data_IF_424838460721
#
_entry.id   IF_424838460721
#
_cell.length_a   1.000
_cell.length_b   1.000
_cell.length_c   1.000
_cell.angle_alpha   90.00
_cell.angle_beta   90.00
_cell.angle_gamma   90.00
#
_symmetry.space_group_name_H-M   'P 1'
#
loop_
_entity.id
_entity.type
_entity.pdbx_description
1 polymer ?
#
# COMPACT_ATOMS: atom_id res chain seq x y z
N UNK A 1 -6.23 5.47 14.06
CA UNK A 1 -7.00 5.18 12.48
C UNK A 1 -7.86 4.13 13.06
N UNK A 2 -9.58 4.29 12.84
CA UNK A 2 -10.42 3.23 12.65
C UNK A 2 -10.99 3.26 11.03
N UNK A 3 -10.41 1.57 10.86
CA UNK A 3 -10.57 1.29 9.81
C UNK A 3 -11.76 0.37 9.36
N UNK A 4 -12.99 0.82 8.79
CA UNK A 4 -14.10 -0.19 8.39
C UNK A 4 -13.64 -1.26 7.96
N UNK A 5 -14.38 -2.75 8.07
CA UNK A 5 -14.20 -3.97 7.39
C UNK A 5 -15.57 -4.32 6.50
N UNK A 6 -15.77 -4.04 5.19
CA UNK A 6 -17.02 -4.85 4.92
C UNK A 6 -16.93 -6.10 4.11
N UNK A 7 -17.57 -7.29 4.59
CA UNK A 7 -17.93 -8.83 4.51
C UNK A 7 -18.27 -8.76 3.16
N UNK A 8 -18.10 -8.33 2.17
CA UNK A 8 -18.48 -8.53 0.65
C UNK A 8 -18.55 -10.20 0.37
N UNK A 9 -17.92 -10.77 1.31
CA UNK A 9 -18.31 -12.54 0.98
C UNK A 9 -19.05 -13.05 1.18
N UNK A 10 -19.64 -14.08 0.54
CA UNK A 10 -20.78 -14.93 0.68
C UNK A 10 -19.89 -16.04 1.27
N UNK A 11 -19.11 -16.44 1.29
CA UNK A 11 -18.63 -18.05 1.84
C UNK A 11 -18.09 -17.77 3.58
N UNK A 12 -17.65 -16.61 3.99
CA UNK A 12 -17.22 -16.24 4.96
C UNK A 12 -17.83 -15.42 6.00
N UNK A 13 -18.31 -16.17 7.05
CA UNK A 13 -19.58 -15.85 7.85
C UNK A 13 -18.79 -14.47 9.08
N UNK A 14 -19.45 -13.51 9.33
CA UNK A 14 -19.34 -12.23 10.22
C UNK A 14 -18.81 -12.96 11.30
N UNK A 15 -19.08 -13.94 11.73
CA UNK A 15 -18.54 -14.64 13.34
C UNK A 15 -17.00 -14.98 12.85
N UNK A 16 -16.84 -15.33 11.70
CA UNK A 16 -15.64 -16.19 11.34
C UNK A 16 -14.47 -15.17 10.72
N UNK A 17 -15.04 -13.69 10.34
CA UNK A 17 -14.11 -12.74 10.38
C UNK A 17 -13.78 -12.02 11.36
N UNK A 18 -14.84 -11.83 12.37
CA UNK A 18 -14.82 -10.63 13.33
C UNK A 18 -13.81 -11.81 14.60
N UNK A 19 -13.51 -13.28 14.60
CA UNK A 19 -12.44 -13.62 15.23
C UNK A 19 -10.95 -13.53 14.61
N UNK A 20 -10.86 -13.16 13.16
CA UNK A 20 -9.74 -12.53 12.32
C UNK A 20 -9.50 -11.03 12.51
N UNK A 21 -10.59 -10.44 12.57
CA UNK A 21 -10.67 -8.82 12.76
C UNK A 21 -10.03 -8.86 14.81
N UNK A 22 -10.17 -9.72 15.48
CA UNK A 22 -9.71 -9.58 16.52
C UNK A 22 -8.30 -9.83 16.63
N UNK A 23 -7.37 -10.79 16.10
CA UNK A 23 -6.55 -11.52 15.80
C UNK A 23 -5.60 -10.26 15.39
N UNK A 24 -5.87 -9.42 14.38
CA UNK A 24 -5.28 -8.52 13.70
C UNK A 24 -4.87 -7.18 14.54
N UNK A 25 -6.20 -6.89 15.25
CA UNK A 25 -6.75 -5.63 16.09
C UNK A 25 -5.57 -6.07 17.05
N UNK A 26 -5.16 -7.10 17.46
CA UNK A 26 -3.86 -7.45 18.82
C UNK A 26 -2.72 -7.73 18.11
N UNK A 27 -2.62 -8.12 16.33
CA UNK A 27 -1.22 -7.74 15.73
C UNK A 27 -0.49 -6.61 15.28
N UNK A 28 -1.82 -5.60 15.24
CA UNK A 28 -1.72 -3.91 14.90
C UNK A 28 -1.07 -3.71 16.65
N UNK A 29 -1.49 -3.61 17.67
CA UNK A 29 -1.60 -3.16 19.38
C UNK A 29 -0.49 -3.50 19.56
N UNK A 30 0.04 -4.87 19.37
CA UNK A 30 0.89 -6.00 20.21
C UNK A 30 2.45 -5.66 19.19
N UNK A 31 2.02 -5.95 18.09
CA UNK A 31 3.38 -6.27 17.44
C UNK A 31 3.58 -5.23 16.48
N UNK A 32 2.70 -4.53 15.53
CA UNK A 32 3.52 -3.30 14.72
C UNK A 32 3.37 -2.32 15.28
N UNK A 33 2.79 -1.81 16.03
CA UNK A 33 2.16 0.11 16.65
C UNK A 33 4.08 0.30 17.74
N UNK A 34 4.39 -0.60 18.48
CA UNK A 34 5.61 -0.39 19.16
C UNK A 34 7.00 -0.20 18.39
N UNK A 35 6.99 -0.44 16.88
CA UNK A 35 7.67 -0.06 16.13
C UNK A 35 7.71 1.27 15.33
N UNK A 36 6.97 0.92 14.68
CA UNK A 36 5.89 1.97 13.64
C UNK A 36 5.72 2.97 14.41
N UNK A 37 4.93 3.16 15.59
CA UNK A 37 4.05 3.96 16.19
C UNK A 37 3.23 4.96 15.54
N UNK A 38 2.88 3.81 14.55
CA UNK A 38 0.99 3.87 14.22
C UNK A 38 0.45 2.79 14.54
N UNK A 39 -0.86 3.33 14.74
CA UNK A 39 -2.07 2.73 15.59
C UNK A 39 -3.39 2.81 15.20
N UNK A 40 -4.00 1.73 15.17
CA UNK A 40 -5.49 1.71 14.56
C UNK A 40 -6.34 0.47 15.19
N UNK A 41 -7.29 0.43 14.38
CA UNK A 41 -8.25 -0.14 15.06
C UNK A 41 -9.13 -0.42 13.60
N UNK A 42 -9.58 -2.09 13.70
CA UNK A 42 -10.43 -2.53 12.74
C UNK A 42 -11.64 -3.20 13.48
N UNK A 43 -12.40 -2.43 12.48
CA UNK A 43 -14.04 -2.82 12.87
C UNK A 43 -15.32 -3.26 11.62
N UNK A 44 -15.36 -4.63 12.37
CA UNK A 44 -16.59 -4.79 10.89
C UNK A 44 -17.99 -3.76 11.39
N UNK A 45 -18.34 -3.52 10.01
CA UNK A 45 -19.90 -2.79 10.10
C UNK A 45 -20.39 -3.78 8.78
N UNK A 46 -21.84 -3.62 9.65
CA UNK A 46 -22.73 -4.04 8.71
C UNK A 46 -23.49 -3.31 7.63
N UNK A 47 -23.80 -4.06 6.16
CA UNK A 47 -24.15 -3.75 5.27
C UNK A 47 -25.60 -2.98 5.14
N UNK A 48 -25.25 -1.33 5.12
CA UNK A 48 -26.92 -1.02 4.57
C UNK A 48 -27.34 -1.47 3.38
N UNK A 49 -26.34 -2.07 2.19
CA UNK A 49 -27.29 -2.78 1.03
C UNK A 49 -26.71 -4.05 0.65
N UNK A 50 -27.40 -4.78 -0.28
CA UNK A 50 -27.08 -6.11 -0.29
C UNK A 50 -25.63 -5.80 -1.56
N UNK A 51 -25.59 -4.90 -1.82
CA UNK A 51 -24.42 -4.31 -2.78
C UNK A 51 -23.53 -2.58 -2.39
N UNK A 52 -22.67 -2.10 -2.65
CA UNK A 52 -22.14 -0.70 -1.95
C UNK A 52 -23.11 -0.42 -3.31
N UNK A 53 -23.19 1.16 -2.61
CA UNK A 53 -23.86 2.23 -3.12
C UNK A 53 -22.63 3.32 -3.77
N UNK A 54 -22.57 3.55 -5.38
CA UNK A 54 -21.44 4.60 -5.16
C UNK A 54 -21.96 6.12 -5.28
N UNK A 55 -23.13 6.34 -5.02
CA UNK A 55 -23.18 7.90 -4.48
C UNK A 55 -23.53 7.61 -2.89
N UNK A 56 -24.39 6.36 -2.42
CA UNK A 56 -24.55 6.79 -0.71
C UNK A 56 -23.36 6.41 0.20
N UNK A 57 -23.06 7.67 0.87
CA UNK A 57 -22.45 7.15 2.04
C UNK A 57 -22.91 6.22 2.96
N UNK A 58 -21.88 4.64 2.91
CA UNK A 58 -22.74 4.16 4.26
C UNK A 58 -22.36 4.39 5.77
N UNK A 59 -23.84 4.43 6.07
CA UNK A 59 -23.93 5.39 7.62
C UNK A 59 -23.05 5.26 8.55
N UNK A 60 -21.92 4.45 8.41
CA UNK A 60 -20.72 4.17 9.22
C UNK A 60 -19.50 3.75 8.55
N UNK A 61 -18.82 5.16 8.04
CA UNK A 61 -17.00 4.61 8.03
C UNK A 61 -16.35 5.11 8.49
N UNK A 62 -15.73 4.27 9.09
CA UNK A 62 -14.35 4.86 9.92
C UNK A 62 -13.03 6.12 9.02
N UNK A 63 -11.99 6.17 9.31
CA UNK A 63 -10.91 6.84 8.42
C UNK A 63 -10.43 6.18 7.25
N UNK A 64 -10.75 4.56 7.24
CA UNK A 64 -10.20 4.09 5.73
C UNK A 64 -11.17 2.75 5.68
N UNK A 65 -11.76 2.09 4.44
CA UNK A 65 -12.32 1.08 3.99
C UNK A 65 -11.54 -0.41 3.56
N UNK A 66 -11.75 -1.65 4.08
CA UNK A 66 -11.25 -2.37 3.74
C UNK A 66 -12.57 -3.63 3.47
N UNK A 67 -12.63 -3.83 1.84
CA UNK A 67 -13.29 -4.72 1.87
C UNK A 67 -12.95 -6.30 1.27
N UNK A 68 -13.64 -7.26 1.83
CA UNK A 68 -13.59 -8.54 1.83
C UNK A 68 -14.38 -9.58 0.76
N UNK A 69 -13.98 -9.79 -0.28
CA UNK A 69 -14.68 -9.98 -1.45
C UNK A 69 -14.65 -11.65 -1.57
N UNK A 70 -15.22 -12.14 -2.66
CA UNK A 70 -14.92 -13.88 -3.15
C UNK A 70 -13.88 -13.83 -4.20
N UNK A 71 -14.23 -12.77 -5.22
CA UNK A 71 -13.89 -12.91 -6.87
C UNK A 71 -13.41 -11.50 -7.48
N UNK A 72 -12.14 -11.43 -7.29
CA UNK A 72 -11.95 -10.13 -8.66
C UNK A 72 -12.84 -9.84 -9.47
N UNK A 73 -13.16 -9.97 -10.09
CA UNK A 73 -14.47 -9.69 -11.04
C UNK A 73 -15.81 -9.75 -11.11
N UNK A 74 -15.68 -8.37 -9.82
CA UNK A 74 -16.77 -7.73 -9.59
C UNK A 74 -17.30 -6.63 -9.95
N UNK A 75 -18.83 -6.66 -11.15
CA UNK A 75 -18.78 -5.64 -11.53
C UNK A 75 -19.00 -4.67 -10.98
N UNK A 76 -18.63 -3.20 -11.16
CA UNK A 76 -18.73 -1.78 -10.87
C UNK A 76 -17.25 -2.00 -10.02
N UNK A 77 -16.57 -3.04 -8.70
CA UNK A 77 -16.03 -2.73 -7.77
C UNK A 77 -15.12 -1.87 -8.38
N UNK A 78 -14.40 -1.41 -9.62
CA UNK A 78 -13.89 -0.72 -10.54
C UNK A 78 -14.80 1.03 -10.00
N UNK A 79 -15.61 0.91 -10.62
CA UNK A 79 -16.49 2.22 -10.16
C UNK A 79 -16.68 2.94 -8.91
N UNK A 80 -16.33 2.14 -7.84
CA UNK A 80 -16.79 2.57 -6.74
C UNK A 80 -14.91 3.24 -6.40
N UNK A 81 -13.94 2.81 -6.86
CA UNK A 81 -12.89 3.09 -6.66
C UNK A 81 -12.70 4.48 -7.61
N UNK A 82 -13.22 5.07 -8.30
CA UNK A 82 -13.60 6.29 -9.32
C UNK A 82 -14.36 7.24 -8.68
N UNK A 83 -15.86 6.70 -7.85
CA UNK A 83 -16.85 6.95 -7.23
C UNK A 83 -16.60 7.80 -5.86
N UNK A 84 -15.42 7.25 -5.09
CA UNK A 84 -15.40 7.16 -3.57
C UNK A 84 -14.44 8.74 -3.40
N UNK A 85 -14.74 9.48 -4.56
CA UNK A 85 -14.34 11.12 -4.82
C UNK A 85 -13.94 11.68 -3.55
N UNK A 86 -14.61 11.22 -2.54
CA UNK A 86 -14.18 12.32 -0.75
C UNK A 86 -12.81 11.84 -0.32
N UNK A 87 -12.14 10.96 -1.07
CA UNK A 87 -10.61 10.81 -0.63
C UNK A 87 -10.28 10.37 0.79
N UNK A 88 -10.98 9.22 1.19
CA UNK A 88 -11.26 7.99 2.08
C UNK A 88 -10.14 7.31 1.75
N UNK A 89 -9.39 6.76 1.85
CA UNK A 89 -8.50 5.28 1.88
C UNK A 89 -8.70 4.19 1.68
N UNK A 90 -8.99 2.87 0.99
CA UNK A 90 -9.60 1.72 0.78
C UNK A 90 -8.58 0.73 0.33
N UNK A 91 -8.86 -0.10 0.65
CA UNK A 91 -7.88 -1.36 0.47
C UNK A 91 -9.11 -2.94 -0.31
N UNK A 92 -8.59 -3.72 -0.69
CA UNK A 92 -9.63 -5.11 -1.00
C UNK A 92 -8.85 -6.09 -0.77
N UNK A 93 -9.21 -7.45 -0.05
CA UNK A 93 -8.84 -8.49 -0.25
C UNK A 93 -9.78 -9.44 -1.20
N UNK A 94 -8.96 -10.66 -1.60
CA UNK A 94 -9.91 -11.45 -2.70
C UNK A 94 -9.33 -12.75 -2.10
N UNK A 95 -10.65 -13.37 -1.54
CA UNK A 95 -10.71 -15.01 -1.13
C UNK A 95 -10.50 -16.00 -2.51
N UNK A 96 -10.42 -15.65 -3.31
CA UNK A 96 -10.60 -16.88 -4.56
C UNK A 96 -8.61 -16.90 -4.70
N UNK A 97 -8.18 -15.85 -4.35
CA UNK A 97 -6.63 -15.69 -4.99
C UNK A 97 -5.86 -16.55 -3.61
N UNK A 98 -6.78 -17.10 -2.57
CA UNK A 98 -5.94 -18.15 -1.61
C UNK A 98 -5.84 -19.37 -2.65
N UNK A 99 -6.37 -19.63 -3.48
CA UNK A 99 -6.43 -21.06 -4.24
C UNK A 99 -4.95 -20.90 -5.34
N UNK A 100 -4.98 -19.71 -5.57
CA UNK A 100 -3.81 -19.85 -6.43
C UNK A 100 -2.47 -19.35 -6.15
N UNK A 101 -2.74 -18.74 -4.81
CA UNK A 101 -1.44 -17.84 -4.14
C UNK A 101 -0.90 -19.44 -3.42
N UNK A 102 -1.73 -20.22 -2.62
CA UNK A 102 -1.18 -21.02 -2.03
C UNK A 102 -1.29 -20.34 -0.18
N UNK A 103 -2.25 -18.72 -0.65
CA UNK A 103 -1.55 -17.80 0.55
C UNK A 103 -3.03 -17.43 1.36
N UNK A 104 -3.61 -17.97 2.49
CA UNK A 104 -4.83 -18.10 3.45
C UNK A 104 -5.09 -16.04 3.07
N UNK A 105 -6.52 -16.35 3.22
CA UNK A 105 -6.77 -14.66 3.38
C UNK A 105 -6.64 -13.72 4.16
N UNK A 106 -6.72 -14.70 5.65
CA UNK A 106 -6.31 -14.15 6.59
C UNK A 106 -4.89 -13.02 6.96
N UNK A 107 -3.90 -14.00 5.79
CA UNK A 107 -2.81 -13.20 5.93
C UNK A 107 -2.57 -12.35 5.05
N UNK A 108 -3.56 -11.89 3.64
CA UNK A 108 -3.88 -11.14 2.93
C UNK A 108 -4.53 -9.64 3.83
N UNK A 109 -5.46 -10.24 4.06
CA UNK A 109 -6.42 -9.16 5.13
C UNK A 109 -5.30 -8.68 5.97
N UNK A 110 -4.82 -9.16 7.01
CA UNK A 110 -3.19 -8.91 7.68
C UNK A 110 -2.54 -7.26 6.72
N UNK A 111 -2.01 -8.08 5.89
CA UNK A 111 -1.04 -7.19 5.14
C UNK A 111 -1.59 -6.03 4.01
N UNK A 112 -3.20 -6.15 3.74
CA UNK A 112 -3.99 -5.54 3.17
C UNK A 112 -3.97 -3.79 4.03
N UNK A 113 -4.18 -4.60 5.27
CA UNK A 113 -4.83 -3.28 6.46
C UNK A 113 -3.29 -2.91 7.45
N UNK A 114 -2.50 -3.55 7.20
CA UNK A 114 -1.57 -2.38 8.11
C UNK A 114 -0.60 -1.98 6.96
N UNK A 115 -0.72 -2.41 5.93
CA UNK A 115 -0.18 -1.15 4.74
C UNK A 115 -1.10 -0.09 4.44
N UNK A 116 -2.42 -0.19 4.86
CA UNK A 116 -3.40 1.10 4.73
C UNK A 116 -2.91 1.65 5.92
N UNK A 117 -2.64 1.65 6.98
CA UNK A 117 -2.14 2.01 8.19
C UNK A 117 -0.98 2.88 7.59
N UNK A 118 0.03 2.55 7.11
CA UNK A 118 1.38 3.76 6.81
C UNK A 118 1.42 3.91 6.08
N UNK A 119 0.76 3.76 4.59
CA UNK A 119 0.85 4.32 3.78
C UNK A 119 -0.62 4.65 2.98
N UNK A 120 -1.64 5.24 3.85
CA UNK A 120 -2.83 5.20 3.55
C UNK A 120 -3.50 5.32 1.76
N UNK A 121 -2.37 7.04 1.45
CA UNK A 121 -2.53 7.41 0.25
C UNK A 121 -1.85 7.09 -0.76
N UNK A 122 -0.69 5.37 -0.66
CA UNK A 122 0.04 5.10 -1.21
C UNK A 122 1.10 6.06 -2.02
N UNK A 123 1.51 6.97 -1.25
CA UNK A 123 2.15 7.75 -2.00
C UNK A 123 3.31 8.10 -1.47
N UNK A 124 3.82 7.37 -0.44
CA UNK A 124 5.53 7.82 0.15
C UNK A 124 6.16 6.46 -0.27
N UNK A 125 7.64 7.04 -0.38
CA UNK A 125 9.01 6.89 -1.67
C UNK A 125 10.01 6.86 -0.09
N UNK A 126 10.82 5.97 -0.13
CA UNK A 126 12.15 6.07 0.36
C UNK A 126 13.23 5.99 -0.17
N UNK A 127 13.88 7.34 -0.45
CA UNK A 127 15.34 7.06 -1.39
C UNK A 127 16.46 5.56 -0.67
N UNK A 128 16.65 5.16 -1.57
CA UNK A 128 17.80 3.88 -1.02
C UNK A 128 18.50 2.93 -2.69
N UNK A 129 18.78 2.11 -1.83
CA UNK A 129 19.70 1.28 -3.13
C UNK A 129 19.34 0.79 -4.49
N UNK A 130 19.62 1.23 -5.64
CA UNK A 130 19.05 0.38 -6.87
C UNK A 130 19.12 -1.48 -6.20
N UNK A 131 18.57 -2.34 -6.62
CA UNK A 131 18.59 -3.80 -6.28
C UNK A 131 20.44 -4.21 -6.94
N UNK A 132 20.14 -4.07 -8.03
CA UNK A 132 21.88 -3.97 -8.65
C UNK A 132 22.77 -3.40 -9.56
N UNK A 133 22.46 -1.79 -8.70
CA UNK A 133 23.44 -0.41 -9.06
C UNK A 133 23.82 -0.45 -8.40
N UNK A 134 24.85 0.56 -8.76
CA UNK A 134 25.49 1.53 -7.99
C UNK A 134 24.92 3.09 -7.75
N UNK A 135 23.53 3.14 -7.64
CA UNK A 135 22.92 4.44 -7.49
C UNK A 135 21.69 4.44 -6.66
N UNK A 136 20.78 5.57 -6.03
CA UNK A 136 19.84 5.79 -5.59
C UNK A 136 18.10 5.67 -6.46
N UNK A 137 17.74 5.05 -6.03
CA UNK A 137 16.12 4.92 -6.21
C UNK A 137 15.02 5.00 -5.17
N UNK A 138 13.88 5.46 -5.73
CA UNK A 138 12.84 6.01 -4.67
C UNK A 138 11.82 4.47 -4.11
N UNK A 139 12.50 3.50 -3.23
CA UNK A 139 11.42 2.40 -3.36
C UNK A 139 10.17 3.00 -2.59
N UNK A 140 9.47 2.08 -2.83
CA UNK A 140 7.91 2.21 -2.22
C UNK A 140 7.96 2.10 -0.39
N UNK A 141 7.41 2.98 0.24
CA UNK A 141 6.87 3.17 1.63
C UNK A 141 5.80 1.73 1.83
N UNK A 142 6.42 0.35 1.58
CA UNK A 142 5.58 -0.94 1.83
C UNK A 142 6.16 -1.60 3.03
N UNK A 143 5.59 -1.88 3.93
CA UNK A 143 5.89 -2.89 4.96
C UNK A 143 5.90 -4.33 4.65
N UNK A 144 4.97 -4.98 3.77
CA UNK A 144 4.86 -6.55 4.17
C UNK A 144 5.71 -6.62 2.39
N UNK A 145 5.71 -6.50 1.82
CA UNK A 145 5.79 -7.17 0.35
C UNK A 145 7.53 -7.70 0.50
N UNK A 146 8.57 -7.35 0.84
CA UNK A 146 9.47 -7.99 1.02
C UNK A 146 10.10 -9.68 1.87
N UNK A 147 8.78 -9.25 2.59
CA UNK A 147 8.51 -10.69 3.33
C UNK A 147 7.26 -11.39 3.33
N UNK A 148 6.71 -10.92 1.87
CA UNK A 148 5.37 -11.27 1.79
C UNK A 148 4.85 -12.74 1.82
N UNK A 149 5.71 -13.65 2.06
CA UNK A 149 5.60 -15.15 2.14
C UNK A 149 5.50 -15.78 3.40
N UNK A 150 5.86 -14.63 4.52
CA UNK A 150 6.20 -15.43 5.40
C UNK A 150 4.53 -14.63 6.48
N UNK A 151 4.72 -15.74 7.62
CA UNK A 151 3.64 -15.58 7.83
C UNK A 151 3.87 -16.38 9.35
N UNK A 152 3.28 -15.22 10.58
CA UNK A 152 3.29 -16.07 11.86
C UNK A 152 1.93 -16.17 12.60
N UNK A 153 1.21 -16.48 13.67
CA UNK A 153 -0.19 -16.76 14.50
C UNK A 153 -0.29 -15.89 15.23
N UNK A 154 -1.26 -15.44 15.42
CA UNK A 154 -2.19 -14.57 16.63
C UNK A 154 -3.23 -14.95 16.68
N UNK A 155 -3.56 -15.64 18.10
CA UNK A 155 -4.24 -16.28 18.49
C UNK A 155 -5.41 -17.83 17.55
N UNK A 156 -4.46 -17.99 16.80
CA UNK A 156 -4.69 -18.90 16.11
C UNK A 156 -4.93 -18.71 14.29
N UNK A 157 -5.37 -17.58 14.14
CA UNK A 157 -5.28 -16.80 12.86
C UNK A 157 -3.70 -16.75 11.96
N UNK A 158 -3.46 -17.09 11.03
CA UNK A 158 -2.68 -16.31 10.62
C UNK A 158 -2.29 -14.92 9.74
N UNK A 159 -1.48 -14.49 10.38
CA UNK A 159 -0.85 -12.70 10.14
C UNK A 159 0.25 -12.82 9.63
N UNK A 160 0.05 -11.64 8.23
CA UNK A 160 1.74 -11.54 7.76
C UNK A 160 2.85 -10.67 8.48
N UNK A 161 3.69 -11.23 8.40
CA UNK A 161 5.16 -10.52 8.42
C UNK A 161 5.24 -9.01 7.99
N UNK A 162 6.11 -8.57 8.77
CA UNK A 162 6.45 -7.27 8.68
C UNK A 162 8.04 -6.49 8.73
N UNK A 163 8.33 -5.98 8.04
CA UNK A 163 10.03 -4.92 8.12
C UNK A 163 9.59 -3.79 9.26
N UNK A 164 10.73 -4.16 9.86
CA UNK A 164 11.24 -2.82 10.82
C UNK A 164 11.69 -1.57 10.24
N UNK A 165 11.84 -0.37 10.83
CA UNK A 165 12.03 0.64 10.39
C UNK A 165 13.56 0.74 9.88
N UNK A 166 14.25 -0.26 10.53
CA UNK A 166 15.76 -0.31 9.90
C UNK A 166 15.91 -0.52 8.67
N UNK A 167 14.75 -1.36 8.30
CA UNK A 167 14.94 -2.06 6.88
C UNK A 167 14.90 -0.75 5.80
N UNK A 168 14.22 0.37 6.10
CA UNK A 168 14.18 1.66 5.32
C UNK A 168 15.80 2.31 5.18
N UNK A 169 17.02 1.97 5.97
CA UNK A 169 18.14 2.74 6.41
C UNK A 169 18.94 2.31 5.40
N UNK A 170 19.98 3.09 4.79
CA UNK A 170 21.39 2.82 3.80
C UNK A 170 22.46 2.01 4.09
N UNK A 171 22.42 1.67 5.53
CA UNK A 171 23.28 0.78 6.23
C UNK A 171 22.86 -0.03 7.26
N UNK A 172 23.45 -1.72 7.42
CA UNK A 172 22.66 -2.41 8.30
C UNK A 172 23.03 -1.96 9.94
N UNK A 173 22.53 -2.16 10.81
CA UNK A 173 22.85 -1.89 12.01
C UNK A 173 23.07 -3.00 12.80
N UNK A 174 24.44 -3.22 13.44
CA UNK A 174 24.82 -4.43 14.16
C UNK A 174 24.19 -4.86 15.72
N UNK A 175 23.52 -6.12 15.34
CA UNK A 175 22.49 -6.72 16.46
C UNK A 175 21.07 -6.39 16.36
N UNK A 176 20.75 -5.61 14.86
CA UNK A 176 19.50 -5.37 14.61
C UNK A 176 18.58 -6.57 13.75
N UNK A 177 17.60 -5.98 13.52
CA UNK A 177 16.70 -7.65 12.45
C UNK A 177 15.58 -6.43 11.98
N UNK A 178 15.67 -6.70 10.48
CA UNK A 178 15.10 -5.83 9.09
C UNK A 178 13.68 -6.09 9.49
N UNK A 179 13.05 -7.46 10.09
CA UNK A 179 11.77 -7.86 9.96
C UNK A 179 11.47 -8.42 11.49
N UNK A 180 10.19 -8.19 11.67
CA UNK A 180 9.01 -9.08 12.86
C UNK A 180 9.75 -10.56 13.31
N UNK A 181 10.25 -11.39 12.24
CA UNK A 181 9.77 -12.46 12.86
C UNK A 181 11.45 -12.85 12.65
N UNK A 182 12.45 -12.27 12.07
CA UNK A 182 14.29 -12.38 12.13
C UNK A 182 14.64 -13.48 11.30
N UNK A 183 13.80 -13.93 9.92
CA UNK A 183 13.98 -15.44 9.74
C UNK A 183 15.15 -15.12 8.88
N UNK A 184 15.99 -16.40 9.49
CA UNK A 184 17.15 -16.63 8.39
C UNK A 184 17.03 -17.38 7.33
N UNK A 185 17.66 -16.88 6.12
CA UNK A 185 17.35 -17.64 5.22
C UNK A 185 18.88 -17.71 4.20
N UNK A 186 19.36 -18.92 4.19
CA UNK A 186 21.05 -19.37 3.85
C UNK A 186 21.77 -18.68 4.79
N UNK A 187 21.23 -18.58 6.21
CA UNK A 187 22.46 -18.32 7.47
C UNK A 187 22.23 -16.76 7.71
N UNK A 188 21.66 -16.00 6.59
CA UNK A 188 21.45 -14.49 6.57
C UNK A 188 19.87 -13.63 7.21
N UNK A 189 19.82 -12.92 8.26
CA UNK A 189 18.95 -11.98 8.06
C UNK A 189 18.53 -11.27 7.28
N UNK A 190 17.13 -10.81 6.64
CA UNK A 190 16.68 -9.96 6.08
C UNK A 190 17.88 -8.23 6.49
N UNK A 191 18.35 -8.22 4.54
CA UNK A 191 19.09 -6.72 4.70
C UNK A 191 18.02 -5.81 4.48
N UNK A 192 18.62 -4.30 4.76
CA UNK A 192 18.86 -3.55 4.55
C UNK A 192 17.90 -2.83 2.86
N UNK A 193 16.51 -2.78 2.55
CA UNK A 193 16.00 -2.79 0.80
C UNK A 193 16.25 -4.13 0.23
N UNK A 194 16.61 -5.43 1.27
CA UNK A 194 16.43 -6.95 0.65
C UNK A 194 15.48 -7.60 0.52
N UNK A 195 15.28 -8.62 -0.19
CA UNK A 195 14.14 -9.76 -0.10
C UNK A 195 13.84 -10.91 0.19
N UNK A 196 13.02 -11.66 1.02
CA UNK A 196 13.18 -12.92 1.92
C UNK A 196 12.27 -13.78 0.43
N UNK A 197 12.88 -14.52 0.23
CA UNK A 197 11.54 -15.60 -0.72
C UNK A 197 9.93 -15.67 -0.53
N UNK A 198 9.70 -15.67 -1.29
CA UNK A 198 8.76 -15.20 -1.76
C UNK A 198 7.90 -13.69 -2.12
N UNK A 199 9.01 -12.52 -1.45
CA UNK A 199 9.14 -11.67 -1.21
C UNK A 199 9.45 -10.74 -2.31
N UNK A 200 8.86 -9.27 -2.82
CA UNK A 200 9.30 -8.60 -3.83
C UNK A 200 9.41 -7.29 -3.25
N UNK A 201 10.54 -6.07 -3.94
CA UNK A 201 10.08 -4.91 -4.02
C UNK A 201 9.89 -3.79 -4.92
N UNK A 202 9.42 -2.85 -4.95
CA UNK A 202 8.80 -1.96 -5.60
C UNK A 202 9.43 -0.45 -5.57
N UNK A 203 9.77 0.41 -6.46
CA UNK A 203 10.60 1.67 -6.70
C UNK A 203 10.45 1.75 -7.99
N UNK A 204 10.06 3.62 -7.48
CA UNK A 204 10.36 4.55 -8.96
C UNK A 204 12.05 4.82 -9.67
N UNK A 205 11.98 4.44 -10.34
CA UNK A 205 13.65 5.14 -10.95
C UNK A 205 13.31 6.42 -11.36
N UNK A 206 14.32 7.42 -11.51
CA UNK A 206 14.36 8.50 -12.21
C UNK A 206 14.91 8.82 -13.18
N UNK A 207 16.03 7.41 -13.63
CA UNK A 207 16.50 6.94 -14.66
C UNK A 207 15.77 6.92 -15.96
N UNK A 208 15.18 5.97 -15.15
CA UNK A 208 13.55 5.02 -16.60
C UNK A 208 13.01 6.30 -16.27
N UNK A 209 12.72 6.85 -14.88
CA UNK A 209 10.96 7.77 -14.99
C UNK A 209 9.99 6.26 -15.02
N UNK A 210 10.38 5.31 -14.15
CA UNK A 210 9.27 4.64 -14.33
C UNK A 210 9.07 3.81 -12.81
N UNK A 211 8.37 3.43 -12.93
CA UNK A 211 8.14 2.04 -11.58
C UNK A 211 8.21 0.74 -12.18
N UNK A 212 9.26 -0.13 -11.38
CA UNK A 212 10.09 -0.63 -11.44
C UNK A 212 9.70 -1.72 -10.41
N UNK A 213 9.41 -3.62 -10.63
CA UNK A 213 9.24 -4.19 -9.72
C UNK A 213 10.34 -5.34 -9.37
N UNK A 214 11.10 -5.62 -8.58
CA UNK A 214 11.92 -6.34 -8.36
C UNK A 214 11.98 -8.05 -7.46
N UNK A 215 12.10 -8.74 -7.54
CA UNK A 215 12.17 -10.14 -7.02
C UNK A 215 13.80 -11.19 -7.20
N UNK A 216 13.96 -12.12 -6.05
CA UNK A 216 14.72 -12.74 -5.84
C UNK A 216 15.03 -13.71 -7.59
N UNK A 217 16.12 -13.37 -7.62
CA UNK A 217 16.24 -14.49 -8.74
C UNK A 217 15.80 -16.00 -8.56
N UNK A 218 15.31 -16.47 -9.73
CA UNK A 218 14.72 -18.13 -9.82
C UNK A 218 13.57 -18.17 -8.24
N UNK A 219 12.82 -17.37 -8.10
CA UNK A 219 11.97 -17.39 -7.09
C UNK A 219 10.38 -17.41 -7.64
N UNK A 220 10.08 -18.56 -8.04
CA UNK A 220 8.89 -19.50 -8.13
C UNK A 220 8.02 -18.79 -7.55
N UNK A 221 7.70 -18.53 -6.77
CA UNK A 221 6.76 -18.62 -5.76
C UNK A 221 6.69 -16.32 -6.20
N UNK A 222 7.41 -16.14 -5.90
CA UNK A 222 7.51 -14.28 -5.96
C UNK A 222 6.77 -14.10 -7.37
N UNK A 223 7.47 -14.83 -8.42
CA UNK A 223 7.38 -15.06 -9.46
C UNK A 223 5.36 -15.14 -10.29
N UNK A 224 4.88 -15.97 -9.30
CA UNK A 224 3.54 -16.77 -9.82
C UNK A 224 2.64 -15.76 -9.19
N UNK A 225 3.50 -15.08 -7.92
CA UNK A 225 2.72 -14.01 -7.09
C UNK A 225 2.51 -12.52 -8.11
N UNK A 226 3.59 -12.42 -8.81
CA UNK A 226 3.48 -10.72 -9.28
C UNK A 226 2.63 -11.53 -10.69
N UNK A 227 2.62 -12.41 -11.38
CA UNK A 227 2.33 -12.82 -12.33
C UNK A 227 0.52 -12.77 -12.51
N UNK A 228 0.46 -13.24 -10.81
CA UNK A 228 -1.37 -12.92 -11.04
C UNK A 228 -1.96 -11.70 -10.43
N UNK A 229 -1.06 -10.82 -9.65
CA UNK A 229 -1.10 -9.48 -9.79
C UNK A 229 -1.04 -8.83 -10.99
N UNK A 230 -0.34 -8.93 -11.63
CA UNK A 230 -0.60 -8.24 -13.11
C UNK A 230 -1.57 -8.92 -13.97
N UNK A 231 -1.80 -9.82 -13.72
CA UNK A 231 -3.40 -10.58 -14.39
C UNK A 231 -4.48 -9.75 -14.35
N UNK A 232 -4.50 -10.14 -12.48
CA UNK A 232 -5.74 -8.86 -12.13
C UNK A 232 -5.34 -7.38 -12.81
N UNK A 233 -4.40 -6.97 -12.88
CA UNK A 233 -4.64 -5.16 -12.83
C UNK A 233 -4.41 -5.47 -14.49
N UNK A 234 -4.64 -6.53 -15.64
CA UNK A 234 -4.50 -5.96 -16.64
C UNK A 234 -5.98 -6.44 -17.19
N UNK A 235 -6.81 -7.42 -16.56
CA UNK A 235 -8.21 -7.48 -16.57
C UNK A 235 -8.87 -6.30 -15.69
N UNK A 236 -8.22 -4.91 -15.74
CA UNK A 236 -9.38 -4.30 -14.89
C UNK A 236 -9.67 -4.18 -13.23
N UNK A 237 -9.15 -5.44 -12.38
CA UNK A 237 -10.01 -5.69 -11.36
C UNK A 237 -8.47 -5.79 -10.26
N UNK A 238 -7.73 -5.37 -10.60
CA UNK A 238 -6.70 -4.15 -9.77
C UNK A 238 -6.49 -2.93 -10.56
N UNK A 239 -5.49 -2.04 -9.98
CA UNK A 239 -4.98 -0.94 -10.25
C UNK A 239 -4.02 -0.89 -9.09
N UNK A 240 -2.57 -0.70 -9.38
CA UNK A 240 -1.89 -0.81 -8.27
C UNK A 240 -1.92 0.16 -8.16
N UNK A 241 -2.50 0.36 -6.18
CA UNK A 241 -3.13 0.99 -5.41
C UNK A 241 -2.09 2.49 -5.29
N UNK A 242 -0.72 2.38 -6.14
CA UNK A 242 -0.29 3.63 -6.22
C UNK A 242 -0.77 4.56 -7.99
N UNK A 243 -1.20 3.70 -8.56
CA UNK A 243 -1.63 4.13 -10.12
C UNK A 243 -3.13 5.08 -9.87
N UNK A 244 -3.61 4.50 -9.00
CA UNK A 244 -5.45 4.95 -9.14
C UNK A 244 -5.60 6.77 -7.93
N UNK A 245 -4.20 6.70 -7.30
CA UNK A 245 -4.67 7.89 -6.39
C UNK A 245 -3.76 9.25 -6.79
N UNK A 246 -2.32 8.84 -7.91
CA UNK A 246 -1.32 9.50 -8.02
C UNK A 246 -1.41 9.61 -9.57
N UNK A 247 -2.15 8.94 -10.68
CA UNK A 247 -1.79 8.61 -11.56
C UNK A 247 -3.10 9.63 -12.52
N UNK A 248 -3.46 10.45 -12.18
CA UNK A 248 -4.21 11.00 -12.68
C UNK A 248 -4.93 12.50 -11.95
N UNK A 249 -4.21 13.36 -11.50
CA UNK A 249 -4.71 14.37 -10.89
C UNK A 249 -4.97 15.70 -12.40
N UNK A 250 -5.69 15.80 -12.04
CA UNK A 250 -5.98 16.67 -13.63
C UNK A 250 -5.64 17.89 -13.06
N UNK A 251 -4.64 18.57 -13.86
CA UNK A 251 -4.73 19.95 -13.59
C UNK A 251 -6.00 20.85 -13.58
N UNK A 252 -6.38 21.26 -12.39
CA UNK A 252 -7.68 21.60 -12.05
C UNK A 252 -8.04 22.14 -13.38
N UNK A 253 -9.40 21.81 -13.42
CA UNK A 253 -10.37 22.36 -14.16
C UNK A 253 -10.67 23.18 -13.12
N UNK A 254 -10.53 24.69 -13.35
CA UNK A 254 -10.64 26.16 -12.31
C UNK A 254 -12.50 25.69 -11.70
N UNK A 255 -12.29 25.90 -10.63
CA UNK A 255 -13.76 26.21 -9.95
C UNK A 255 -15.08 26.51 -11.08
N UNK A 256 -14.18 27.47 -12.11
CA UNK A 256 -14.95 28.55 -13.21
C UNK A 256 -15.72 27.34 -14.09
N UNK A 257 -16.10 26.01 -14.33
CA UNK A 257 -16.62 25.28 -15.08
C UNK A 257 -17.84 24.72 -14.73
N UNK A 258 -18.06 25.35 -13.22
CA UNK A 258 -19.32 24.98 -12.95
C UNK A 258 -20.84 26.02 -12.70
N UNK A 259 -21.87 25.60 -13.88
CA UNK A 259 -22.80 26.64 -13.53
C UNK A 259 -23.08 27.56 -12.67
N UNK A 260 -23.19 28.57 -13.12
CA UNK A 260 -23.23 29.51 -11.62
C UNK A 260 -24.76 29.59 -11.14
N UNK A 261 -25.11 29.13 -9.56
CA UNK A 261 -25.83 29.66 -8.75
C UNK A 261 -27.16 30.79 -8.94
N UNK A 262 -28.74 30.67 -9.12
CA UNK A 262 -29.05 31.01 -9.62
C UNK A 262 -28.98 32.48 -8.63
N UNK A 263 -28.26 33.78 -9.24
CA UNK A 263 -28.84 35.23 -8.83
C UNK A 263 -29.43 35.22 -7.54
N UNK A 264 -29.00 35.10 -6.03
CA UNK A 264 -29.21 35.87 -4.98
C UNK A 264 -29.18 37.57 -5.16
N UNK A 265 -30.21 38.20 -5.12
CA UNK A 265 -29.74 39.86 -5.31
C UNK A 265 -28.93 39.92 -3.87
N UNK A 266 -27.56 40.53 -3.68
CA UNK A 266 -27.00 41.49 -2.60
C UNK A 266 -26.18 42.40 -3.22
N UNK A 267 -26.22 43.77 -2.87
CA UNK A 267 -25.57 44.80 -3.16
C UNK A 267 -23.93 45.36 -2.41
N UNK A 268 -23.09 45.63 -2.84
CA UNK A 268 -21.99 46.41 -1.98
C UNK A 268 -20.71 46.00 -1.88
N UNK A 269 -19.78 46.52 -1.79
CA UNK A 269 -18.43 47.55 -2.89
C UNK A 269 -17.43 46.78 -3.18
N UNK A 270 -16.60 47.23 -3.85
CA UNK A 270 -15.05 47.18 -4.24
C UNK A 270 -14.44 47.30 -3.02
N UNK A 271 -13.66 46.41 -2.65
CA UNK A 271 -12.36 46.74 -2.02
C UNK A 271 -11.07 46.35 -3.12
N UNK A 272 -9.98 46.88 -3.52
CA UNK A 272 -8.43 47.00 -4.20
C UNK A 272 -7.63 46.01 -3.64
N UNK A 273 -6.86 45.35 -4.73
CA UNK A 273 -6.02 44.32 -4.40
C UNK A 273 -4.65 45.45 -4.15
N UNK A 274 -4.01 44.75 -2.90
CA UNK A 274 -2.48 44.81 -3.49
C UNK A 274 -1.63 43.46 -3.85
N UNK A 275 -0.46 44.14 -4.24
CA UNK A 275 0.37 43.00 -4.64
C UNK A 275 1.44 42.94 -3.53
N UNK A 276 1.67 41.40 -3.39
CA UNK A 276 2.80 40.80 -2.83
C UNK A 276 3.74 39.71 -3.61
N UNK A 277 5.01 40.38 -3.31
CA UNK A 277 6.11 39.54 -4.42
C UNK A 277 6.50 38.63 -3.98
N UNK A 278 6.61 37.25 -4.94
CA UNK A 278 7.37 35.53 -4.81
C UNK A 278 8.66 36.25 -4.08
N UNK A 279 8.93 35.43 -2.85
CA UNK A 279 10.32 34.80 -2.93
C UNK A 279 10.90 33.18 -3.05
N UNK A 280 11.52 32.84 -3.76
CA UNK A 280 11.79 31.56 -4.62
C UNK A 280 12.45 30.94 -3.24
N UNK A 281 12.44 29.76 -3.19
CA UNK A 281 13.07 28.99 -1.85
C UNK A 281 13.41 27.55 -2.28
N UNK A 282 13.37 27.11 -3.76
CA UNK A 282 13.92 25.82 -3.76
C UNK A 282 15.09 25.65 -4.92
N UNK A 283 16.35 25.75 -4.25
CA UNK A 283 17.68 25.75 -5.31
C UNK A 283 18.67 24.70 -4.40
N UNK A 284 18.68 24.62 -2.84
CA UNK A 284 19.91 24.19 -2.15
C UNK A 284 19.48 22.93 -1.34
N UNK A 285 19.60 21.70 -1.61
CA UNK A 285 19.23 20.13 -0.74
C UNK A 285 19.47 19.05 -1.46
N UNK A 286 19.37 19.28 -2.74
CA UNK A 286 19.36 17.97 -3.63
C UNK A 286 21.07 17.06 -3.59
N UNK A 287 21.89 18.02 -3.49
CA UNK A 287 23.45 17.25 -3.83
C UNK A 287 23.66 16.95 -3.05
N UNK A 288 23.93 17.14 -1.81
CA UNK A 288 24.24 16.95 -0.44
C UNK A 288 23.87 15.12 0.11
N UNK A 289 22.99 14.81 -0.33
CA UNK A 289 22.45 13.71 -0.24
C UNK A 289 22.32 12.73 -0.84
N UNK A 290 23.31 12.76 -1.90
CA UNK A 290 23.50 11.21 -2.94
C UNK A 290 25.61 10.47 -2.45
N UNK A 291 26.01 10.69 -1.40
CA UNK A 291 26.73 10.54 -0.85
C UNK A 291 27.15 9.43 0.16
N UNK A 292 26.23 8.43 0.25
CA UNK A 292 26.47 7.54 1.34
C UNK A 292 25.58 6.18 0.69
N UNK A 293 26.65 5.42 0.01
CA UNK A 293 25.94 4.03 0.69
C UNK A 293 27.02 2.99 -0.44
N UNK A 294 27.39 1.58 0.10
CA UNK A 294 28.13 0.32 -0.38
C UNK A 294 28.56 -0.09 1.01
N UNK A 295 28.74 -1.41 1.32
CA UNK A 295 29.17 -2.77 0.07
C UNK A 295 28.12 -3.49 -0.15
N UNK A 296 28.10 -4.52 -0.85
CA UNK A 296 26.78 -5.48 -0.91
C UNK A 296 26.74 -6.47 -0.14
N UNK A 297 25.42 -6.85 0.03
CA UNK A 297 25.67 -8.80 0.15
C UNK A 297 25.72 -9.53 -0.92
N UNK A 298 25.60 -10.60 -1.09
CA UNK A 298 25.62 -11.58 -1.79
C UNK A 298 24.55 -12.62 -2.43
N UNK A 299 23.49 -11.56 -3.32
CA UNK A 299 22.08 -12.64 -3.44
C UNK A 299 22.28 -11.37 -4.41
N UNK A 300 21.65 -12.73 -5.93
CA UNK A 300 21.14 -12.35 -7.25
C UNK A 300 20.39 -12.09 -6.99
N UNK A 301 19.64 -10.62 -7.67
CA UNK A 301 18.13 -10.06 -8.02
C UNK A 301 18.16 -9.90 -9.68
N UNK A 302 16.78 -10.21 -9.94
CA UNK A 302 16.25 -9.66 -11.32
C UNK A 302 15.30 -9.04 -11.44
N UNK A 303 14.82 -7.77 -12.51
CA UNK A 303 13.92 -6.87 -12.64
C UNK A 303 12.95 -8.06 -13.23
N UNK A 304 12.06 -7.79 -13.12
CA UNK A 304 10.98 -8.46 -13.61
C UNK A 304 9.69 -7.43 -15.13
N UNK A 305 10.26 -6.39 -15.16
CA UNK A 305 9.76 -5.41 -15.53
C UNK A 305 10.03 -5.23 -16.81
N UNK A 306 11.24 -6.22 -17.24
CA UNK A 306 11.38 -6.34 -18.77
C UNK A 306 11.43 -7.07 -19.81
N UNK A 307 10.59 -6.60 -20.85
CA UNK A 307 10.08 -7.23 -21.85
C UNK A 307 9.62 -7.07 -22.43
N UNK A 308 9.86 -6.23 -23.86
CA UNK A 308 9.58 -6.20 -24.96
C UNK A 308 8.48 -5.35 -25.73
#
# INVERSE_FOLDING_TARGET
>A
MIITVLNMSKQIADADLQHVIRAINRQIKEDFEPYWSLGALLRLEGKSARAPDKLGLPDMRGDAVLYLWDQVDVPNALGYHDANARGIPFGFVFTELQGELHEAWTVTLSHEALELIADPLVNLLVAGPHPTEDRTVFHWYEMFDAVQDERYQVDGVDVSNFVLPLYFTPTAEQGSRNDFLGKAYEGATLASFGINPGGYIGFFDPKTEKHETYAMANDETAKRRLAAKKQLATDGLMAGRRAYRIGGWPREKTLEDQPSPPKAAARSPAVRAASSKNINIQAATLQEMALAVSPKAGRSFVMIDSEE
#
